data_IF_441615554754
#
_entry.id   IF_441615554754
#
_cell.length_a   1.000
_cell.length_b   1.000
_cell.length_c   1.000
_cell.angle_alpha   90.00
_cell.angle_beta   90.00
_cell.angle_gamma   90.00
#
_symmetry.space_group_name_H-M   'P 1'
#
loop_
_entity.id
_entity.type
_entity.pdbx_description
1 polymer ?
#
# COMPACT_ATOMS: atom_id res chain seq x y z
N UNK A 1 29.46 -22.63 -44.06
CA UNK A 1 28.70 -23.98 -44.02
C UNK A 1 27.29 -23.58 -42.86
N UNK A 2 26.75 -22.91 -43.55
CA UNK A 2 25.46 -24.08 -44.25
C UNK A 2 25.00 -24.88 -43.33
N UNK A 3 23.66 -24.87 -43.14
CA UNK A 3 22.46 -26.18 -43.40
C UNK A 3 22.29 -26.66 -41.54
N UNK A 4 21.43 -26.08 -41.19
CA UNK A 4 20.02 -26.48 -40.79
C UNK A 4 19.10 -25.91 -39.85
N UNK A 5 17.97 -25.73 -40.53
CA UNK A 5 16.42 -25.49 -40.12
C UNK A 5 15.34 -24.68 -41.41
N UNK A 6 15.77 -25.78 -42.47
CA UNK A 6 14.83 -25.64 -43.63
C UNK A 6 13.71 -26.72 -42.87
N UNK A 7 12.86 -26.37 -42.50
CA UNK A 7 11.31 -27.26 -42.41
C UNK A 7 10.45 -26.18 -42.03
N UNK A 8 9.54 -25.91 -42.65
CA UNK A 8 8.30 -25.23 -42.60
C UNK A 8 8.48 -23.59 -43.39
N UNK A 9 8.77 -23.66 -44.69
CA UNK A 9 8.26 -23.01 -45.81
C UNK A 9 6.61 -24.18 -45.70
N UNK A 10 5.68 -23.63 -45.63
CA UNK A 10 4.30 -24.55 -46.00
C UNK A 10 3.31 -24.34 -45.59
N UNK A 11 3.20 -22.95 -45.36
CA UNK A 11 1.14 -22.92 -44.72
C UNK A 11 0.80 -21.19 -44.64
N UNK A 12 2.56 -20.28 -44.72
CA UNK A 12 1.83 -18.76 -44.83
C UNK A 12 1.55 -17.94 -46.22
N UNK A 13 1.29 -18.87 -47.17
CA UNK A 13 1.56 -18.44 -48.39
C UNK A 13 -0.06 -19.35 -49.36
N UNK A 14 -1.27 -19.07 -48.28
CA UNK A 14 -2.58 -19.77 -49.06
C UNK A 14 -3.87 -19.05 -48.06
N UNK A 15 -3.79 -17.81 -47.78
CA UNK A 15 -4.92 -17.13 -47.06
C UNK A 15 -5.01 -15.48 -47.38
N UNK A 16 -3.91 -15.03 -48.21
CA UNK A 16 -3.54 -13.52 -49.15
C UNK A 16 -4.06 -13.80 -50.24
N UNK A 17 -5.09 -14.78 -50.71
CA UNK A 17 -6.25 -14.86 -51.89
C UNK A 17 -7.85 -14.92 -51.58
N UNK A 18 -8.04 -14.33 -51.32
CA UNK A 18 -9.39 -14.32 -51.10
C UNK A 18 -10.62 -12.70 -50.63
N UNK A 19 -9.40 -11.74 -51.09
CA UNK A 19 -10.09 -10.62 -51.16
C UNK A 19 -10.15 -10.63 -52.38
N UNK A 20 -11.86 -9.93 -53.11
CA UNK A 20 -12.39 -9.78 -53.84
C UNK A 20 -12.93 -10.85 -55.14
N UNK A 21 -14.12 -10.76 -55.58
CA UNK A 21 -15.38 -11.12 -56.06
C UNK A 21 -15.75 -11.93 -54.67
N UNK A 22 -17.18 -10.92 -54.77
CA UNK A 22 -18.41 -10.80 -55.35
C UNK A 22 -18.78 -9.37 -54.89
N UNK A 23 -18.74 -8.79 -55.25
CA UNK A 23 -19.70 -7.51 -55.75
C UNK A 23 -20.32 -7.93 -57.24
N UNK A 24 -21.56 -8.30 -56.86
CA UNK A 24 -22.81 -8.01 -58.41
C UNK A 24 -23.98 -6.89 -58.29
N UNK A 25 -24.26 -6.41 -58.53
CA UNK A 25 -25.40 -5.86 -59.49
C UNK A 25 -26.73 -5.49 -59.00
N UNK A 26 -26.87 -3.81 -58.60
CA UNK A 26 -28.35 -3.28 -58.34
C UNK A 26 -29.36 -4.38 -58.56
N UNK A 27 -30.70 -3.91 -57.58
CA UNK A 27 -31.76 -3.48 -57.73
C UNK A 27 -32.24 -2.94 -56.58
N UNK A 28 -32.98 -1.66 -57.07
CA UNK A 28 -33.74 -0.57 -56.52
C UNK A 28 -35.09 -1.57 -55.85
N UNK A 29 -34.88 -1.70 -54.66
CA UNK A 29 -36.76 -1.14 -53.33
C UNK A 29 -36.12 -0.49 -52.20
N UNK A 30 -37.31 0.62 -52.01
CA UNK A 30 -37.04 1.26 -50.73
C UNK A 30 -37.79 0.88 -49.56
N UNK A 31 -36.92 0.51 -48.22
CA UNK A 31 -38.07 1.07 -46.90
C UNK A 31 -37.49 0.04 -45.62
N UNK A 32 -37.46 1.03 -44.89
CA UNK A 32 -36.75 0.52 -43.60
C UNK A 32 -35.35 1.10 -43.23
N UNK A 33 -35.49 2.30 -42.96
CA UNK A 33 -33.67 2.31 -42.30
C UNK A 33 -34.20 2.09 -40.98
N UNK A 34 -33.40 0.73 -40.30
CA UNK A 34 -33.41 0.45 -38.71
C UNK A 34 -32.28 1.07 -38.53
N UNK A 35 -32.59 1.48 -37.04
CA UNK A 35 -31.17 1.73 -35.90
C UNK A 35 -30.37 0.39 -36.03
N UNK A 36 -29.17 0.13 -36.87
CA UNK A 36 -28.15 -0.90 -36.53
C UNK A 36 -26.89 -0.33 -35.31
N UNK A 37 -27.10 0.06 -34.40
CA UNK A 37 -26.34 -0.17 -33.19
C UNK A 37 -26.59 -0.82 -32.08
N UNK A 38 -25.18 -1.57 -32.00
CA UNK A 38 -25.02 -2.48 -31.51
C UNK A 38 -24.24 -1.94 -30.32
N UNK A 39 -25.00 -2.37 -28.71
CA UNK A 39 -24.35 -2.41 -27.29
C UNK A 39 -23.11 -2.77 -27.14
N UNK A 40 -22.22 -1.74 -26.45
CA UNK A 40 -21.04 -2.31 -26.19
C UNK A 40 -20.37 -2.47 -24.78
N UNK A 41 -19.77 -3.65 -23.96
CA UNK A 41 -19.24 -3.45 -23.06
C UNK A 41 -18.47 -2.41 -22.19
N UNK A 42 -18.58 -1.22 -22.34
CA UNK A 42 -17.69 -0.48 -21.94
C UNK A 42 -16.64 -0.79 -20.33
N UNK A 43 -17.03 -1.56 -19.64
CA UNK A 43 -16.18 -2.24 -18.76
C UNK A 43 -17.17 -3.29 -17.65
N UNK A 44 -16.35 -4.45 -17.61
CA UNK A 44 -16.83 -5.31 -16.78
C UNK A 44 -15.98 -5.47 -15.57
N UNK A 45 -16.69 -4.61 -14.70
CA UNK A 45 -16.69 -5.03 -13.07
C UNK A 45 -16.90 -6.35 -12.22
N UNK A 46 -15.40 -7.19 -12.59
CA UNK A 46 -15.62 -8.26 -12.15
C UNK A 46 -16.26 -9.13 -10.55
N UNK A 47 -16.82 -9.98 -10.73
CA UNK A 47 -17.95 -10.07 -9.98
C UNK A 47 -17.60 -10.41 -8.69
N UNK A 48 -18.60 -9.59 -7.97
CA UNK A 48 -18.50 -9.43 -6.09
C UNK A 48 -19.79 -10.82 -5.75
N UNK A 49 -19.27 -11.74 -5.42
CA UNK A 49 -20.21 -13.21 -4.22
C UNK A 49 -21.30 -13.52 -5.15
N UNK A 50 -20.78 -13.46 -6.20
CA UNK A 50 -22.21 -14.41 -7.69
C UNK A 50 -22.70 -13.41 -8.11
N UNK A 51 -22.66 -11.93 -8.17
CA UNK A 51 -23.13 -11.34 -9.03
C UNK A 51 -21.67 -10.59 -10.02
N UNK A 52 -22.40 -10.83 -11.63
CA UNK A 52 -21.48 -10.14 -12.34
C UNK A 52 -21.71 -8.53 -12.85
N UNK A 53 -21.32 -7.33 -12.67
CA UNK A 53 -22.16 -6.29 -13.10
C UNK A 53 -21.49 -5.90 -14.39
N UNK A 54 -22.17 -5.08 -15.58
CA UNK A 54 -21.54 -4.56 -16.24
C UNK A 54 -21.92 -3.24 -16.67
N UNK A 55 -21.14 -2.46 -17.17
CA UNK A 55 -21.20 -0.97 -17.36
C UNK A 55 -21.48 -1.00 -19.51
N UNK A 56 -22.77 -0.79 -19.45
CA UNK A 56 -23.13 -0.64 -20.77
C UNK A 56 -22.73 0.74 -21.56
N UNK A 57 -22.52 0.90 -22.71
CA UNK A 57 -22.52 2.44 -23.36
C UNK A 57 -23.83 2.80 -23.86
N UNK A 58 -24.06 3.43 -24.50
CA UNK A 58 -25.01 3.80 -25.36
C UNK A 58 -24.08 3.98 -26.75
N UNK A 59 -24.14 3.01 -27.71
CA UNK A 59 -23.23 3.95 -29.44
C UNK A 59 -23.85 4.97 -29.51
N UNK A 60 -22.18 5.66 -29.59
CA UNK A 60 -22.30 6.99 -29.57
C UNK A 60 -22.33 7.45 -31.35
N UNK A 61 -23.27 8.33 -32.13
CA UNK A 61 -23.38 8.19 -33.33
C UNK A 61 -22.70 9.33 -33.21
N UNK A 62 -21.75 9.52 -34.33
CA UNK A 62 -21.06 10.64 -34.42
C UNK A 62 -21.15 10.97 -36.14
N UNK A 63 -22.36 11.45 -36.73
CA UNK A 63 -23.27 11.92 -37.63
C UNK A 63 -22.65 13.37 -37.97
N UNK A 64 -21.41 14.12 -37.56
CA UNK A 64 -21.28 15.31 -38.62
C UNK A 64 -21.61 15.57 -39.78
N UNK A 65 -22.66 15.79 -39.79
CA UNK A 65 -23.02 16.52 -41.34
C UNK A 65 -22.29 18.19 -41.29
N UNK A 66 -20.88 17.84 -42.49
CA UNK A 66 -20.20 18.62 -42.72
C UNK A 66 -21.06 19.10 -44.72
N UNK A 67 -22.23 19.60 -44.28
CA UNK A 67 -22.79 20.67 -45.36
C UNK A 67 -23.16 22.07 -44.21
N UNK A 68 -22.48 23.40 -44.59
CA UNK A 68 -22.57 23.69 -46.37
C UNK A 68 -21.33 24.27 -46.50
N UNK A 69 -21.11 24.38 -48.08
CA UNK A 69 -20.16 25.35 -48.76
C UNK A 69 -20.27 26.74 -47.69
N UNK A 70 -18.52 27.43 -47.73
CA UNK A 70 -18.94 28.38 -47.23
C UNK A 70 -18.60 29.25 -49.17
N UNK A 71 -20.03 29.76 -49.23
CA UNK A 71 -20.17 31.04 -50.26
C UNK A 71 -19.95 32.42 -49.54
N UNK A 72 -18.68 33.10 -49.76
CA UNK A 72 -18.21 33.91 -49.46
C UNK A 72 -19.35 35.02 -50.18
N UNK A 73 -19.99 36.07 -49.53
CA UNK A 73 -20.11 37.18 -49.42
C UNK A 73 -21.62 38.29 -48.93
N UNK A 74 -21.82 39.28 -48.04
CA UNK A 74 -22.71 40.40 -48.17
C UNK A 74 -23.21 40.17 -47.00
N UNK A 75 -22.69 41.15 -45.64
CA UNK A 75 -23.47 42.21 -44.72
C UNK A 75 -24.94 42.06 -45.48
N UNK A 76 -25.99 41.96 -44.25
CA UNK A 76 -27.16 42.92 -44.04
C UNK A 76 -27.98 42.95 -42.79
N UNK A 77 -28.36 43.38 -42.25
CA UNK A 77 -28.98 43.91 -40.72
C UNK A 77 -29.91 43.30 -41.21
N UNK A 78 -30.71 43.17 -39.81
CA UNK A 78 -32.57 43.28 -39.45
C UNK A 78 -33.01 42.00 -39.92
N UNK A 79 -33.96 41.78 -38.83
CA UNK A 79 -35.21 41.25 -38.42
C UNK A 79 -35.87 40.38 -39.37
N UNK A 80 -36.37 39.21 -38.23
CA UNK A 80 -37.47 38.27 -38.87
C UNK A 80 -37.26 37.11 -39.59
N UNK A 81 -37.18 36.03 -39.61
CA UNK A 81 -37.53 35.08 -40.70
C UNK A 81 -37.34 33.86 -39.30
N UNK A 82 -38.61 33.90 -38.74
CA UNK A 82 -39.21 32.39 -38.50
C UNK A 82 -39.54 31.39 -39.44
N UNK A 83 -38.25 31.00 -39.78
CA UNK A 83 -38.83 29.55 -40.29
C UNK A 83 -39.24 28.35 -39.60
N UNK A 84 -39.85 27.68 -39.72
CA UNK A 84 -41.06 26.86 -39.43
C UNK A 84 -39.96 25.68 -39.61
N UNK A 85 -39.29 24.93 -39.58
CA UNK A 85 -38.71 23.70 -39.30
C UNK A 85 -40.32 22.81 -38.77
N UNK A 86 -40.60 21.90 -40.07
CA UNK A 86 -41.57 21.03 -39.77
C UNK A 86 -40.69 20.06 -38.50
N UNK A 87 -41.16 20.27 -37.02
CA UNK A 87 -40.90 19.00 -36.82
C UNK A 87 -41.27 17.53 -37.14
N UNK A 88 -40.37 16.86 -38.52
CA UNK A 88 -41.30 15.90 -38.80
C UNK A 88 -40.34 14.82 -37.66
N UNK A 89 -41.38 14.66 -37.40
CA UNK A 89 -41.14 12.92 -36.23
C UNK A 89 -40.30 11.98 -36.16
N UNK A 90 -39.04 13.04 -35.73
CA UNK A 90 -38.18 11.77 -35.65
C UNK A 90 -38.13 11.16 -34.06
N UNK A 91 -38.67 10.11 -34.65
CA UNK A 91 -38.98 9.04 -33.42
C UNK A 91 -37.30 8.89 -33.09
N UNK A 92 -36.82 9.32 -31.80
CA UNK A 92 -35.99 8.99 -30.86
C UNK A 92 -36.06 7.57 -30.31
N UNK A 93 -36.43 6.74 -31.43
CA UNK A 93 -36.16 5.62 -30.58
C UNK A 93 -35.20 4.81 -30.15
N UNK A 94 -34.71 5.86 -29.14
CA UNK A 94 -33.61 5.66 -27.89
C UNK A 94 -34.17 4.60 -27.12
N UNK A 95 -32.90 3.52 -27.39
CA UNK A 95 -33.59 2.44 -26.52
C UNK A 95 -33.70 2.16 -25.05
N UNK A 96 -34.76 2.09 -24.60
CA UNK A 96 -35.12 2.37 -23.19
C UNK A 96 -34.83 0.92 -22.08
N UNK A 97 -34.14 0.06 -22.95
CA UNK A 97 -33.71 -1.02 -22.02
C UNK A 97 -33.16 -1.80 -22.88
N UNK A 98 -31.99 -2.74 -21.95
CA UNK A 98 -31.54 -3.32 -22.12
C UNK A 98 -30.93 -4.49 -21.90
N UNK A 99 -30.82 -5.70 -22.37
CA UNK A 99 -31.42 -7.24 -22.10
C UNK A 99 -29.65 -7.71 -21.90
N UNK A 100 -29.15 -8.79 -20.85
CA UNK A 100 -28.31 -9.33 -20.65
C UNK A 100 -28.44 -10.76 -20.65
N UNK A 101 -27.41 -11.54 -20.94
CA UNK A 101 -27.76 -12.86 -21.62
C UNK A 101 -26.78 -13.65 -21.26
N UNK A 102 -26.72 -14.68 -20.90
CA UNK A 102 -25.81 -15.92 -20.26
C UNK A 102 -25.93 -16.97 -20.74
N UNK A 103 -24.41 -17.86 -21.42
CA UNK A 103 -24.33 -19.33 -21.22
C UNK A 103 -23.57 -19.89 -20.65
N UNK A 104 -23.08 -20.83 -20.25
CA UNK A 104 -22.10 -21.91 -20.31
C UNK A 104 -21.31 -21.93 -21.16
N UNK A 105 -21.63 -22.12 -22.51
CA UNK A 105 -21.21 -22.18 -24.17
C UNK A 105 -20.79 -20.80 -24.63
N UNK A 106 -19.86 -20.96 -25.16
CA UNK A 106 -19.34 -19.35 -26.27
C UNK A 106 -20.61 -19.30 -27.50
N UNK A 107 -20.99 -20.15 -27.88
CA UNK A 107 -21.86 -20.27 -29.07
C UNK A 107 -23.44 -20.32 -29.18
N UNK A 108 -23.76 -20.90 -28.20
CA UNK A 108 -25.25 -21.86 -28.37
C UNK A 108 -25.63 -21.27 -26.11
N UNK A 109 -27.50 -21.75 -26.05
CA UNK A 109 -27.68 -21.63 -24.98
C UNK A 109 -27.83 -20.62 -23.86
N UNK A 110 -27.56 -19.50 -24.68
CA UNK A 110 -28.06 -18.05 -24.71
C UNK A 110 -29.09 -18.11 -23.38
N UNK A 111 -29.37 -17.75 -22.29
CA UNK A 111 -30.73 -17.67 -21.85
C UNK A 111 -30.84 -15.70 -20.47
N UNK A 112 -31.57 -15.08 -20.87
CA UNK A 112 -31.50 -13.84 -20.11
C UNK A 112 -31.71 -14.09 -18.74
N UNK A 113 -30.89 -13.39 -18.48
CA UNK A 113 -30.38 -13.08 -16.55
C UNK A 113 -30.60 -11.83 -15.76
N UNK A 114 -31.13 -11.09 -16.91
CA UNK A 114 -30.92 -9.56 -16.06
C UNK A 114 -31.29 -8.47 -17.14
N UNK A 115 -32.10 -7.52 -16.96
CA UNK A 115 -32.80 -6.61 -17.78
C UNK A 115 -32.40 -5.09 -17.12
N UNK A 116 -32.32 -3.95 -17.58
CA UNK A 116 -32.38 -2.88 -16.77
C UNK A 116 -32.58 -1.31 -18.02
N UNK A 117 -32.73 -0.48 -17.47
CA UNK A 117 -32.72 0.71 -17.96
C UNK A 117 -31.56 1.82 -17.94
N UNK A 118 -31.23 2.80 -18.75
CA UNK A 118 -29.79 3.60 -18.40
C UNK A 118 -30.23 4.34 -17.36
N UNK A 119 -28.84 4.40 -16.34
CA UNK A 119 -29.05 5.34 -15.39
C UNK A 119 -29.04 6.64 -15.78
N UNK A 120 -28.36 7.20 -16.85
CA UNK A 120 -27.86 8.18 -17.19
C UNK A 120 -28.00 8.35 -18.63
N UNK A 121 -28.00 9.45 -19.95
CA UNK A 121 -27.54 9.37 -21.12
C UNK A 121 -27.10 8.53 -21.67
N UNK A 122 -25.75 8.37 -21.34
CA UNK A 122 -24.93 7.24 -21.93
C UNK A 122 -24.40 5.79 -21.46
N UNK A 123 -25.34 5.62 -20.42
CA UNK A 123 -24.76 4.33 -19.88
C UNK A 123 -26.41 3.46 -18.76
N UNK A 124 -26.24 2.11 -18.92
CA UNK A 124 -26.74 1.51 -18.43
C UNK A 124 -25.51 0.41 -17.30
N UNK A 125 -26.48 -0.06 -15.61
CA UNK A 125 -25.71 -0.52 -15.29
C UNK A 125 -26.69 -1.88 -14.78
N UNK A 126 -26.40 -2.67 -15.38
CA UNK A 126 -27.63 -3.82 -15.31
C UNK A 126 -26.28 -5.63 -14.64
N UNK A 127 -26.90 -6.25 -13.33
CA UNK A 127 -26.44 -7.06 -12.77
C UNK A 127 -26.35 -8.64 -12.97
N UNK A 128 -25.94 -9.67 -13.32
CA UNK A 128 -26.74 -11.18 -12.89
C UNK A 128 -26.37 -11.22 -11.84
N UNK A 129 -27.25 -11.77 -10.78
CA UNK A 129 -27.43 -12.16 -9.18
C UNK A 129 -27.18 -13.62 -9.36
N UNK A 130 -27.52 -14.23 -10.17
CA UNK A 130 -27.75 -15.93 -10.15
C UNK A 130 -26.00 -16.92 -10.60
N UNK A 131 -25.17 -15.78 -10.55
CA UNK A 131 -23.69 -16.41 -11.60
C UNK A 131 -22.84 -17.17 -9.77
N UNK A 132 -22.97 -18.41 -10.35
CA UNK A 132 -21.93 -19.41 -9.34
C UNK A 132 -20.68 -19.07 -8.94
N UNK A 133 -19.93 -18.43 -8.23
CA UNK A 133 -18.55 -18.56 -8.12
C UNK A 133 -17.78 -19.91 -8.54
N UNK A 134 -16.42 -19.63 -8.98
CA UNK A 134 -15.94 -21.00 -9.65
C UNK A 134 -16.59 -21.20 -10.98
N UNK A 135 -17.10 -20.93 -11.27
CA UNK A 135 -17.91 -21.00 -12.83
C UNK A 135 -16.84 -19.95 -14.13
N UNK A 136 -17.31 -20.00 -15.47
CA UNK A 136 -17.15 -19.27 -16.23
C UNK A 136 -18.30 -19.24 -16.79
N UNK A 137 -18.67 -18.01 -17.13
CA UNK A 137 -19.77 -17.81 -18.05
C UNK A 137 -19.13 -16.58 -19.24
N UNK A 138 -19.97 -16.95 -20.17
CA UNK A 138 -20.12 -16.42 -21.63
C UNK A 138 -21.42 -15.01 -21.61
N UNK A 139 -21.36 -13.92 -21.88
CA UNK A 139 -22.27 -13.17 -21.75
C UNK A 139 -22.41 -12.34 -23.29
N UNK A 140 -23.66 -11.93 -23.60
CA UNK A 140 -24.06 -10.64 -24.47
C UNK A 140 -24.67 -9.72 -24.04
N UNK A 141 -25.57 -8.75 -24.40
CA UNK A 141 -25.79 -7.93 -24.52
C UNK A 141 -26.67 -7.37 -25.81
N UNK A 142 -28.13 -6.81 -25.59
CA UNK A 142 -29.27 -5.96 -26.33
C UNK A 142 -30.25 -5.28 -25.97
N UNK A 143 -30.53 -4.06 -27.08
CA UNK A 143 -31.12 -3.04 -26.91
C UNK A 143 -32.74 -3.98 -27.32
N UNK A 144 -33.58 -2.92 -26.32
CA UNK A 144 -35.15 -3.13 -26.18
C UNK A 144 -35.68 -2.09 -26.14
N UNK A 145 -37.27 -1.96 -26.45
CA UNK A 145 -37.80 -0.86 -26.30
C UNK A 145 -38.86 -1.33 -25.11
N UNK A 146 -39.49 -0.26 -24.45
CA UNK A 146 -40.33 -0.87 -23.04
C UNK A 146 -41.46 -1.68 -23.32
N UNK A 147 -41.81 -1.44 -24.82
CA UNK A 147 -42.90 -2.44 -25.01
C UNK A 147 -42.22 -4.36 -25.13
N UNK A 148 -40.89 -4.33 -25.55
CA UNK A 148 -39.98 -5.44 -25.48
C UNK A 148 -39.62 -5.91 -26.73
N UNK A 149 -39.99 -5.05 -27.84
CA UNK A 149 -39.57 -4.84 -29.19
C UNK A 149 -38.11 -4.74 -28.87
N UNK A 150 -37.64 -5.59 -30.13
CA UNK A 150 -36.52 -5.56 -30.11
C UNK A 150 -35.59 -4.73 -31.05
N UNK A 151 -34.32 -3.97 -30.97
CA UNK A 151 -34.23 -2.19 -31.13
C UNK A 151 -32.67 -3.37 -32.05
N UNK A 152 -31.88 -4.07 -31.79
CA UNK A 152 -30.26 -4.45 -32.55
C UNK A 152 -30.16 -5.83 -31.75
N UNK A 153 -29.16 -6.08 -32.85
CA UNK A 153 -28.66 -6.74 -32.49
C UNK A 153 -27.87 -7.49 -31.50
N UNK A 154 -27.10 -8.90 -30.90
CA UNK A 154 -26.10 -8.72 -29.74
C UNK A 154 -24.92 -8.59 -30.23
N UNK A 155 -24.12 -8.10 -28.85
CA UNK A 155 -22.80 -7.50 -29.09
C UNK A 155 -21.90 -8.67 -28.79
N UNK A 156 -20.65 -8.48 -29.25
CA UNK A 156 -19.29 -9.58 -29.18
C UNK A 156 -19.61 -10.23 -27.70
N UNK A 157 -19.40 -11.37 -27.55
CA UNK A 157 -19.23 -12.01 -26.52
C UNK A 157 -18.40 -12.04 -25.35
N UNK A 158 -18.60 -11.94 -24.35
CA UNK A 158 -17.27 -11.92 -23.04
C UNK A 158 -17.61 -12.71 -22.15
N UNK A 159 -16.13 -13.62 -21.86
CA UNK A 159 -15.72 -14.30 -21.33
C UNK A 159 -15.91 -13.65 -20.00
N UNK A 160 -16.15 -14.30 -18.59
CA UNK A 160 -16.25 -13.95 -17.48
C UNK A 160 -16.05 -14.89 -16.30
N UNK A 161 -15.24 -14.90 -15.76
CA UNK A 161 -15.08 -16.14 -14.22
C UNK A 161 -15.19 -15.47 -12.97
N UNK A 162 -16.49 -16.13 -12.53
CA UNK A 162 -16.93 -15.49 -11.15
C UNK A 162 -15.75 -16.43 -10.05
N UNK A 163 -15.49 -15.23 -9.40
CA UNK A 163 -14.53 -15.13 -7.58
C UNK A 163 -15.37 -14.21 -7.03
N UNK A 164 -15.06 -15.03 -5.32
CA UNK A 164 -15.04 -14.13 -4.29
C UNK A 164 -15.20 -12.72 -4.31
N UNK A 165 -15.62 -12.20 -3.26
CA UNK A 165 -15.23 -10.09 -3.06
C UNK A 165 -14.21 -10.99 -2.53
N UNK A 166 -13.28 -9.65 -2.35
CA UNK A 166 -11.45 -9.44 -2.37
C UNK A 166 -11.67 -9.36 -0.59
N UNK A 167 -11.46 -9.39 0.26
CA UNK A 167 -11.05 -9.02 1.19
C UNK A 167 -10.37 -7.76 1.53
N UNK A 168 -10.87 -7.01 2.27
CA UNK A 168 -10.13 -5.52 2.74
C UNK A 168 -9.68 -5.49 3.70
N UNK A 169 -8.40 -5.16 3.84
CA UNK A 169 -7.36 -4.88 4.89
C UNK A 169 -7.88 -3.71 5.78
N UNK A 170 -8.06 -3.42 7.20
CA UNK A 170 -8.31 -2.23 7.30
C UNK A 170 -6.92 -1.85 8.17
N UNK A 171 -6.25 -2.75 8.38
CA UNK A 171 -4.93 -2.19 9.59
C UNK A 171 -3.70 -3.15 9.34
N UNK A 172 -2.39 -3.13 9.16
CA UNK A 172 -1.44 -3.91 9.47
C UNK A 172 -0.41 -3.13 10.47
N UNK A 173 0.21 -3.52 11.81
CA UNK A 173 0.98 -2.75 12.72
C UNK A 173 1.33 -4.36 13.59
N UNK A 174 2.52 -3.54 13.95
CA UNK A 174 3.32 -4.29 15.01
C UNK A 174 2.82 -4.18 16.63
N UNK A 175 2.53 -5.88 16.75
CA UNK A 175 2.01 -5.95 17.84
C UNK A 175 3.10 -7.19 18.95
N UNK A 176 4.01 -7.28 18.59
CA UNK A 176 4.97 -8.10 19.36
C UNK A 176 6.33 -8.04 18.64
N UNK A 177 7.62 -8.36 19.18
CA UNK A 177 9.02 -8.12 18.34
C UNK A 177 8.92 -8.51 17.24
N UNK A 178 8.84 -9.51 16.34
CA UNK A 178 8.56 -9.77 15.37
C UNK A 178 7.64 -10.59 14.77
N UNK A 179 6.37 -9.91 15.47
CA UNK A 179 4.72 -9.97 15.14
C UNK A 179 3.98 -8.68 14.08
N UNK A 180 3.24 -8.69 13.36
CA UNK A 180 2.80 -7.75 12.69
C UNK A 180 1.17 -8.59 13.11
N UNK A 181 0.09 -7.78 13.09
CA UNK A 181 -1.07 -7.85 13.28
C UNK A 181 -2.09 -7.10 11.69
N UNK A 182 -2.20 -8.38 11.32
CA UNK A 182 -3.45 -7.81 10.02
C UNK A 182 -4.57 -7.82 10.49
N UNK A 183 -5.28 -7.19 10.10
CA UNK A 183 -7.08 -6.86 10.61
C UNK A 183 -7.66 -6.85 9.29
N UNK A 184 -8.87 -7.51 9.11
CA UNK A 184 -9.83 -7.24 7.98
C UNK A 184 -11.41 -7.07 8.37
N UNK A 185 -12.14 -6.64 7.06
CA UNK A 185 -13.20 -6.83 7.65
C UNK A 185 -13.68 -8.55 6.64
N UNK A 186 -14.86 -9.05 7.64
CA UNK A 186 -15.35 -10.42 6.99
C UNK A 186 -15.79 -9.96 6.07
N UNK A 187 -15.82 -11.17 4.56
CA UNK A 187 -16.30 -11.18 3.81
C UNK A 187 -17.31 -12.36 3.49
N UNK A 188 -18.40 -12.26 3.38
CA UNK A 188 -19.92 -13.06 2.83
C UNK A 188 -19.49 -14.17 1.81
N UNK A 189 -20.17 -15.64 1.98
CA UNK A 189 -19.71 -16.49 0.86
C UNK A 189 -18.63 -16.82 0.40
N UNK A 190 -17.71 -16.95 1.32
CA UNK A 190 -16.72 -17.80 1.44
C UNK A 190 -15.82 -18.66 2.58
N UNK A 191 -14.97 -19.48 2.35
CA UNK A 191 -14.47 -20.25 2.53
C UNK A 191 -13.05 -19.93 3.66
N UNK A 192 -12.79 -18.77 2.95
CA UNK A 192 -11.52 -18.40 4.08
C UNK A 192 -11.00 -17.28 3.01
N UNK A 193 -9.55 -17.25 3.36
CA UNK A 193 -8.83 -16.24 3.01
C UNK A 193 -7.05 -16.49 2.77
N UNK A 194 -6.64 -15.99 1.77
CA UNK A 194 -5.20 -16.69 1.71
C UNK A 194 -4.41 -15.47 2.13
N UNK A 195 -3.50 -15.56 2.67
CA UNK A 195 -2.75 -14.27 3.46
C UNK A 195 -1.51 -14.75 2.48
N UNK A 196 -0.63 -13.22 1.30
CA UNK A 196 0.60 -13.24 1.07
C UNK A 196 1.09 -12.08 1.32
N UNK A 197 2.69 -11.71 1.17
CA UNK A 197 3.53 -11.01 1.52
C UNK A 197 4.84 -10.66 0.67
N UNK A 198 5.05 -9.31 0.84
CA UNK A 198 6.33 -9.30 0.58
C UNK A 198 7.11 -7.96 1.28
N UNK A 199 8.18 -8.12 1.18
CA UNK A 199 9.29 -7.40 2.05
C UNK A 199 9.70 -6.46 1.31
N UNK A 200 9.68 -5.16 1.98
CA UNK A 200 10.02 -4.01 0.98
C UNK A 200 10.85 -3.10 1.52
N UNK A 201 11.45 -2.20 0.74
CA UNK A 201 12.58 -1.41 0.95
C UNK A 201 12.30 -0.20 1.30
N UNK A 202 13.43 0.73 2.12
CA UNK A 202 12.80 1.75 2.88
C UNK A 202 12.36 3.01 1.66
N UNK A 203 13.11 2.91 0.54
CA UNK A 203 12.15 4.19 -0.64
C UNK A 203 10.94 3.88 -1.01
N UNK A 204 10.52 2.58 -0.64
CA UNK A 204 8.92 2.19 -1.00
C UNK A 204 8.28 2.36 0.16
N UNK A 205 8.74 2.08 1.12
CA UNK A 205 8.30 2.73 2.85
C UNK A 205 7.97 4.16 2.52
N UNK A 206 8.75 4.98 2.29
CA UNK A 206 8.33 6.23 2.08
C UNK A 206 7.43 6.76 1.29
N UNK A 207 7.63 6.07 0.15
CA UNK A 207 6.30 6.19 -0.45
C UNK A 207 4.78 5.78 -0.38
N UNK A 208 4.97 4.29 0.15
CA UNK A 208 3.94 3.89 0.64
C UNK A 208 3.14 4.47 1.83
N UNK A 209 4.37 5.31 2.81
CA UNK A 209 3.59 6.07 4.20
C UNK A 209 3.12 7.25 3.28
N UNK A 210 3.51 7.87 2.28
CA UNK A 210 3.02 9.99 2.03
C UNK A 210 1.84 9.25 0.87
N UNK A 211 1.45 8.25 0.60
CA UNK A 211 0.85 7.84 -0.75
C UNK A 211 -0.79 7.17 0.17
N UNK A 212 -0.43 6.66 1.53
CA UNK A 212 -1.61 6.00 2.14
C UNK A 212 -2.14 7.22 2.84
N UNK A 213 -1.62 8.09 3.26
CA UNK A 213 -2.29 9.38 3.74
C UNK A 213 -3.24 10.44 2.87
N UNK A 214 -2.96 9.93 1.45
CA UNK A 214 -3.68 10.54 0.20
C UNK A 214 -4.90 9.67 -0.03
N UNK A 215 -4.59 8.66 -0.15
CA UNK A 215 -5.55 7.83 -1.07
C UNK A 215 -5.91 6.34 -0.36
N UNK A 216 -6.77 5.18 -0.43
CA UNK A 216 -6.97 3.87 -0.10
C UNK A 216 -6.57 3.02 -1.23
N UNK A 217 -6.94 3.63 -2.26
CA UNK A 217 -6.45 2.79 -3.69
C UNK A 217 -5.32 2.77 -4.29
N UNK A 218 -4.50 3.79 -3.85
CA UNK A 218 -3.04 4.38 -3.87
C UNK A 218 -1.75 3.56 -4.33
N UNK A 219 -2.25 2.30 -3.75
CA UNK A 219 -1.26 0.66 -4.17
C UNK A 219 -1.03 0.66 -5.23
N UNK A 220 -2.05 0.50 -5.84
CA UNK A 220 -1.71 -0.07 -7.78
C UNK A 220 -1.01 0.48 -8.12
N UNK A 221 -0.09 1.93 -8.14
CA UNK A 221 0.75 2.62 -9.04
C UNK A 221 1.82 1.97 -9.00
N UNK A 222 2.19 1.18 -7.67
CA UNK A 222 3.33 0.91 -7.23
C UNK A 222 3.39 -1.06 -7.56
N UNK A 223 2.20 -1.55 -8.19
CA UNK A 223 2.23 -2.80 -8.08
C UNK A 223 3.47 -2.76 -9.83
N UNK A 224 3.35 -1.68 -10.71
CA UNK A 224 4.08 -1.68 -11.87
C UNK A 224 4.99 -1.25 -12.23
N UNK A 225 5.39 -0.63 -10.96
CA UNK A 225 7.30 -0.18 -10.88
C UNK A 225 8.10 -0.93 -9.96
N UNK A 226 7.39 -1.84 -9.16
CA UNK A 226 8.14 -2.61 -8.46
C UNK A 226 8.85 -3.68 -8.77
N UNK A 227 10.13 -3.49 -8.23
CA UNK A 227 10.72 -5.72 -9.02
C UNK A 227 10.03 -6.62 -8.66
N UNK A 228 9.85 -7.25 -9.33
CA UNK A 228 8.69 -8.12 -9.65
C UNK A 228 9.27 -9.40 -8.60
N UNK A 229 9.57 -9.10 -7.94
CA UNK A 229 9.89 -9.98 -6.76
C UNK A 229 8.45 -10.80 -6.06
N UNK A 230 7.45 -11.88 -6.10
CA UNK A 230 6.64 -12.27 -6.33
C UNK A 230 5.78 -11.99 -4.74
N UNK A 231 4.79 -12.13 -4.38
CA UNK A 231 4.49 -12.49 -3.15
C UNK A 231 4.69 -13.66 -2.15
N UNK A 232 4.70 -13.87 -1.43
CA UNK A 232 5.41 -15.21 -0.57
C UNK A 232 4.13 -15.12 0.06
N UNK A 233 3.41 -16.94 -0.33
CA UNK A 233 2.24 -17.25 0.13
C UNK A 233 2.83 -17.64 1.83
N UNK A 234 1.82 -16.58 3.05
CA UNK A 234 2.14 -17.40 4.05
C UNK A 234 1.03 -18.30 4.71
N UNK A 235 -0.28 -17.91 4.99
CA UNK A 235 -0.76 -19.57 5.06
C UNK A 235 -2.71 -18.83 4.87
N UNK A 236 -3.75 -19.94 5.05
CA UNK A 236 -4.81 -19.78 4.63
C UNK A 236 -5.46 -19.77 5.90
N UNK A 237 -6.66 -19.03 6.26
CA UNK A 237 -7.29 -18.57 7.78
C UNK A 237 -9.01 -18.49 7.09
N UNK A 238 -9.72 -19.06 8.24
CA UNK A 238 -11.08 -19.44 8.41
C UNK A 238 -11.76 -18.14 7.21
N UNK A 239 -12.99 -18.19 7.00
CA UNK A 239 -13.83 -17.59 6.90
C UNK A 239 -14.43 -16.30 8.05
N UNK A 240 -14.51 -16.99 9.35
CA UNK A 240 -14.56 -16.04 10.47
C UNK A 240 -13.77 -14.85 11.10
N UNK A 241 -12.29 -15.48 10.30
CA UNK A 241 -11.51 -14.62 10.41
C UNK A 241 -11.22 -13.23 10.64
N UNK A 242 -11.20 -12.72 11.60
CA UNK A 242 -10.49 -10.66 10.97
C UNK A 242 -9.52 -10.31 11.34
N UNK A 243 -8.21 -11.32 11.97
CA UNK A 243 -7.47 -11.05 12.02
C UNK A 243 -6.15 -11.90 12.01
N UNK A 244 -4.77 -11.96 11.29
CA UNK A 244 -3.89 -12.65 11.42
C UNK A 244 -2.73 -12.20 11.72
N UNK A 245 -2.14 -12.96 12.53
CA UNK A 245 -0.61 -12.66 13.37
C UNK A 245 0.53 -13.26 12.33
N UNK A 246 1.39 -11.99 11.53
CA UNK A 246 2.22 -12.15 10.89
C UNK A 246 3.68 -12.37 11.60
N UNK A 247 3.91 -13.56 11.84
CA UNK A 247 5.04 -14.06 12.55
C UNK A 247 6.37 -13.52 12.05
N UNK A 248 6.90 -13.37 10.79
CA UNK A 248 7.89 -13.20 10.07
C UNK A 248 8.85 -12.27 9.84
N UNK A 249 8.15 -10.79 10.56
CA UNK A 249 8.55 -9.47 10.67
C UNK A 249 9.49 -9.24 11.24
N UNK A 250 10.80 -8.52 10.66
CA UNK A 250 12.09 -8.11 10.89
C UNK A 250 11.63 -6.22 11.55
N UNK A 251 12.51 -5.95 12.38
CA UNK A 251 12.83 -4.52 13.15
C UNK A 251 13.05 -3.81 11.74
N UNK A 252 12.29 -2.27 11.82
CA UNK A 252 12.74 -1.38 11.07
C UNK A 252 12.21 -1.92 9.63
N UNK A 253 11.41 -3.29 9.03
CA UNK A 253 11.26 -3.84 7.90
C UNK A 253 10.08 -3.42 7.78
N UNK A 254 9.67 -3.03 6.39
CA UNK A 254 8.33 -2.84 5.86
C UNK A 254 7.87 -4.39 4.86
N UNK A 255 6.24 -4.24 4.82
CA UNK A 255 5.69 -5.22 4.59
C UNK A 255 4.66 -5.25 4.03
N UNK A 256 4.45 -5.16 2.78
CA UNK A 256 3.17 -5.66 1.86
C UNK A 256 2.44 -6.81 1.78
N UNK A 257 1.49 -6.79 2.25
CA UNK A 257 0.31 -8.42 2.71
C UNK A 257 -1.11 -8.06 1.55
N UNK A 258 -0.94 -8.94 0.82
CA UNK A 258 -2.18 -9.34 0.18
C UNK A 258 -2.89 -10.53 0.73
N UNK A 259 -4.53 -9.64 0.50
CA UNK A 259 -5.41 -10.59 1.49
C UNK A 259 -6.48 -11.20 0.40
N UNK A 260 -6.06 -12.36 -0.25
CA UNK A 260 -6.87 -12.26 -0.87
C UNK A 260 -8.35 -13.58 -0.77
N UNK A 261 -9.64 -13.59 -0.64
CA UNK A 261 -10.97 -14.48 0.04
C UNK A 261 -10.58 -15.87 -1.17
N UNK A 262 -11.09 -16.68 -0.76
CA UNK A 262 -11.12 -17.87 -1.24
C UNK A 262 -12.38 -18.18 -1.21
N UNK A 263 -13.23 -19.16 -2.25
CA UNK A 263 -14.25 -20.19 -1.93
C UNK A 263 -13.80 -21.92 -2.45
N UNK A 264 -14.24 -22.98 -2.13
CA UNK A 264 -13.76 -24.50 -2.09
C UNK A 264 -15.32 -24.91 -3.30
N UNK A 265 -14.55 -24.93 -4.47
CA UNK A 265 -15.47 -25.39 -5.40
C UNK A 265 -14.51 -26.42 -6.03
N UNK A 266 -15.49 -27.68 -5.94
CA UNK A 266 -15.15 -28.91 -6.22
C UNK A 266 -13.56 -29.75 -5.59
N UNK A 267 -13.67 -28.99 -4.11
CA UNK A 267 -12.20 -28.95 -3.51
C UNK A 267 -10.93 -28.13 -3.70
N UNK A 268 -11.21 -27.65 -4.99
CA UNK A 268 -10.13 -26.17 -5.28
C UNK A 268 -10.46 -25.29 -4.74
N UNK A 269 -9.47 -23.98 -4.32
CA UNK A 269 -9.37 -22.50 -3.78
C UNK A 269 -9.58 -21.63 -4.98
N UNK A 270 -11.30 -21.20 -5.49
CA UNK A 270 -11.13 -20.40 -6.61
C UNK A 270 -10.86 -18.75 -5.54
N UNK A 271 -9.74 -18.21 -6.01
CA UNK A 271 -9.57 -16.61 -5.45
C UNK A 271 -10.38 -15.57 -5.86
N UNK A 272 -10.48 -14.23 -5.06
CA UNK A 272 -10.90 -12.90 -5.52
C UNK A 272 -9.15 -13.00 -6.37
N UNK A 273 -9.88 -12.12 -7.45
CA UNK A 273 -8.61 -11.13 -8.47
C UNK A 273 -8.37 -10.31 -8.14
N UNK A 274 -8.41 -9.25 -7.49
CA UNK A 274 -7.75 -8.13 -6.80
C UNK A 274 -7.62 -8.24 -5.37
N UNK A 275 -6.76 -8.85 -4.63
CA UNK A 275 -6.55 -9.10 -3.15
C UNK A 275 -6.15 -7.53 -2.61
N UNK A 276 -7.01 -6.85 -2.17
CA UNK A 276 -6.47 -5.43 -1.44
C UNK A 276 -4.82 -5.90 -0.28
N UNK A 277 -4.36 -4.99 -0.86
CA UNK A 277 -2.87 -4.44 -0.17
C UNK A 277 -2.85 -3.57 1.02
N UNK A 278 -2.52 -4.03 2.29
CA UNK A 278 -2.17 -3.52 3.37
C UNK A 278 -0.91 -3.18 3.21
N UNK A 279 -0.28 -2.38 4.14
CA UNK A 279 1.08 -2.27 4.60
C UNK A 279 1.27 -1.77 5.73
N UNK A 280 2.32 -2.04 6.36
CA UNK A 280 2.90 -1.83 8.07
C UNK A 280 4.45 -2.30 8.15
N UNK A 281 5.22 -1.09 8.69
CA UNK A 281 6.33 -1.56 9.22
C UNK A 281 6.10 -2.31 10.80
N UNK A 282 7.59 -3.16 11.04
CA UNK A 282 7.76 -3.44 12.10
C UNK A 282 8.57 -2.61 12.97
N UNK A 283 7.90 -1.74 13.51
CA UNK A 283 8.16 -0.89 14.74
C UNK A 283 7.89 -1.27 15.87
N UNK A 284 7.69 -2.54 16.53
CA UNK A 284 7.61 -2.77 17.95
C UNK A 284 8.76 -2.25 18.78
N UNK A 285 10.05 -2.40 18.20
CA UNK A 285 11.00 -1.24 18.89
C UNK A 285 10.88 -0.17 18.20
N UNK A 286 11.39 1.45 18.36
CA UNK A 286 10.98 2.25 17.90
C UNK A 286 12.46 2.35 16.48
N UNK A 287 11.91 2.84 15.11
CA UNK A 287 12.34 2.94 14.29
C UNK A 287 11.91 4.22 13.79
N UNK A 288 13.42 5.24 13.06
CA UNK A 288 13.22 6.37 12.68
C UNK A 288 12.15 6.99 11.46
N UNK A 289 12.29 5.94 10.85
CA UNK A 289 12.21 5.93 9.25
C UNK A 289 10.25 5.32 9.19
N UNK A 290 9.24 4.67 10.25
CA UNK A 290 8.65 4.68 10.46
C UNK A 290 7.48 6.28 10.97
N UNK A 291 6.11 6.32 10.93
CA UNK A 291 5.39 7.38 11.71
C UNK A 291 4.76 7.09 12.86
N UNK A 292 5.77 5.85 13.86
CA UNK A 292 5.56 5.84 15.15
C UNK A 292 4.95 6.13 16.00
N UNK A 293 3.81 5.80 15.48
CA UNK A 293 2.18 6.69 16.12
C UNK A 293 2.40 6.59 17.79
N UNK A 294 3.23 5.04 18.24
CA UNK A 294 3.26 4.82 19.19
C UNK A 294 4.17 5.66 20.31
N UNK A 295 5.44 6.22 19.54
CA UNK A 295 6.01 6.72 20.13
C UNK A 295 6.42 8.15 19.73
N UNK A 296 5.22 9.27 19.03
CA UNK A 296 5.13 10.43 19.08
C UNK A 296 4.82 11.01 20.63
N UNK A 297 6.06 11.83 20.98
CA UNK A 297 5.90 12.59 22.34
C UNK A 297 5.09 13.89 22.21
N UNK A 298 4.05 14.19 22.57
CA UNK A 298 3.45 15.34 22.57
C UNK A 298 4.27 16.31 23.74
N UNK A 299 5.02 17.35 22.87
CA UNK A 299 5.92 18.50 23.59
C UNK A 299 5.18 19.37 24.17
N UNK A 300 5.32 19.28 25.52
CA UNK A 300 4.42 20.40 26.51
C UNK A 300 5.22 21.18 26.24
N UNK A 301 4.11 22.87 26.04
CA UNK A 301 4.39 24.05 25.62
C UNK A 301 5.06 24.28 26.58
N UNK A 302 5.94 24.31 27.81
CA UNK A 302 6.82 24.75 28.98
C UNK A 302 7.29 23.48 29.75
N UNK A 303 8.57 23.94 29.89
CA UNK A 303 9.49 23.02 31.19
C UNK A 303 8.83 23.03 32.15
N UNK A 304 7.80 23.62 32.86
CA UNK A 304 7.18 23.87 34.47
C UNK A 304 6.03 22.54 34.65
N UNK A 305 6.45 21.33 33.31
CA UNK A 305 5.60 20.29 33.83
C UNK A 305 6.17 19.27 33.79
N UNK A 306 7.52 18.87 34.51
CA UNK A 306 7.88 17.88 34.88
C UNK A 306 7.51 16.53 35.79
N UNK A 307 6.62 17.18 36.81
CA UNK A 307 5.73 16.52 37.64
C UNK A 307 4.49 15.21 36.47
N UNK A 308 4.92 15.77 35.29
CA UNK A 308 3.96 15.04 34.20
C UNK A 308 4.71 13.86 33.60
N UNK A 309 5.61 14.65 33.47
CA UNK A 309 7.03 13.07 32.83
C UNK A 309 7.80 11.98 33.95
N UNK A 310 7.27 12.71 34.94
CA UNK A 310 7.75 11.69 35.95
C UNK A 310 6.97 10.07 36.21
N UNK A 311 5.69 10.81 35.80
CA UNK A 311 4.77 9.86 35.99
C UNK A 311 4.42 8.77 34.85
N UNK A 312 5.26 9.37 34.01
CA UNK A 312 5.30 8.09 32.54
C UNK A 312 7.08 7.57 32.48
N UNK A 313 7.81 7.57 33.78
CA UNK A 313 8.68 7.23 33.68
C UNK A 313 8.86 5.14 34.55
N UNK A 314 9.74 4.58 33.92
CA UNK A 314 9.93 3.24 34.87
C UNK A 314 11.18 2.96 34.55
N UNK A 315 11.35 2.36 35.56
CA UNK A 315 13.27 1.41 36.03
C UNK A 315 12.82 -0.02 35.03
N UNK A 316 13.92 0.21 34.72
CA UNK A 316 14.91 -0.97 33.69
C UNK A 316 15.98 -1.83 34.40
N UNK A 317 15.72 -2.98 34.50
CA UNK A 317 16.89 -3.66 34.94
C UNK A 317 17.42 -4.38 33.29
N UNK A 318 19.03 -3.62 33.37
CA UNK A 318 19.40 -4.09 32.17
C UNK A 318 20.92 -4.71 32.59
N UNK A 319 21.27 -5.89 31.84
CA UNK A 319 22.81 -6.55 31.86
C UNK A 319 23.48 -5.95 30.85
N UNK A 320 25.18 -5.91 31.31
CA UNK A 320 26.24 -4.76 30.84
C UNK A 320 27.44 -5.38 31.21
N UNK A 321 28.32 -5.17 30.93
CA UNK A 321 29.98 -6.16 31.00
C UNK A 321 30.45 -4.66 31.60
N UNK A 322 31.31 -5.52 32.86
CA UNK A 322 32.19 -4.59 33.57
C UNK A 322 33.66 -5.00 34.07
N UNK A 323 34.80 -4.74 34.00
CA UNK A 323 35.94 -5.08 34.56
C UNK A 323 35.64 -5.48 36.33
N UNK A 324 35.97 -6.60 36.47
CA UNK A 324 36.26 -6.58 37.69
C UNK A 324 37.14 -6.03 38.93
N UNK A 325 38.10 -5.78 38.26
CA UNK A 325 38.71 -4.22 38.42
C UNK A 325 38.82 -3.12 37.68
N UNK A 326 37.87 -2.50 37.78
CA UNK A 326 36.81 -1.44 36.95
C UNK A 326 37.59 -0.18 37.16
N UNK A 327 38.60 0.24 37.78
CA UNK A 327 39.45 1.65 37.97
C UNK A 327 40.90 1.48 37.14
N UNK A 328 41.07 -0.03 36.87
CA UNK A 328 42.53 -0.40 36.63
C UNK A 328 41.88 -0.73 35.09
N UNK A 329 40.81 -1.17 34.41
CA UNK A 329 40.63 -1.70 33.44
C UNK A 329 41.09 -3.32 33.24
N UNK A 330 41.24 -4.29 34.39
CA UNK A 330 41.84 -5.28 34.70
C UNK A 330 40.43 -6.31 35.17
N UNK A 331 41.51 -7.76 34.55
CA UNK A 331 40.78 -8.77 34.94
C UNK A 331 39.45 -9.02 34.37
N UNK A 332 38.60 -10.13 34.65
CA UNK A 332 37.69 -10.66 33.59
C UNK A 332 36.91 -9.66 33.58
N UNK A 333 35.96 -9.34 32.36
CA UNK A 333 34.65 -9.03 32.19
C UNK A 333 33.67 -10.37 33.00
N UNK A 334 32.55 -8.97 33.84
CA UNK A 334 31.57 -9.56 35.22
C UNK A 334 30.25 -9.05 34.44
N UNK A 335 29.19 -9.96 34.63
CA UNK A 335 28.13 -9.13 34.41
C UNK A 335 27.54 -8.31 35.00
N UNK A 336 27.30 -7.27 34.90
CA UNK A 336 26.99 -6.06 36.25
C UNK A 336 24.93 -5.74 35.52
N UNK A 337 24.22 -5.33 36.36
CA UNK A 337 23.07 -5.08 36.15
C UNK A 337 22.73 -3.72 36.58
N UNK A 338 22.53 -3.22 35.55
CA UNK A 338 22.12 -1.90 35.59
C UNK A 338 20.24 -0.96 35.77
N UNK A 339 20.40 -0.32 36.69
CA UNK A 339 18.69 0.10 36.82
C UNK A 339 18.57 1.51 36.23
N UNK A 340 17.97 1.37 35.26
CA UNK A 340 17.93 2.82 34.66
C UNK A 340 16.41 3.34 34.44
N UNK A 341 16.32 4.70 34.83
CA UNK A 341 14.87 5.07 34.71
C UNK A 341 14.74 5.71 33.43
N UNK A 342 13.79 5.23 32.87
CA UNK A 342 13.29 5.58 31.42
C UNK A 342 11.99 5.85 30.66
N UNK A 343 11.36 6.30 29.77
CA UNK A 343 10.12 6.18 29.52
C UNK A 343 9.91 5.07 29.20
N UNK A 344 8.53 5.10 30.07
CA UNK A 344 7.52 3.88 29.79
C UNK A 344 7.32 3.36 28.17
N UNK A 345 7.45 4.17 27.13
CA UNK A 345 7.31 3.60 25.78
C UNK A 345 8.71 3.23 25.20
N UNK A 346 9.00 3.68 25.71
CA UNK A 346 10.78 3.53 24.81
C UNK A 346 11.64 2.14 25.79
N UNK A 347 10.94 1.94 26.75
CA UNK A 347 11.24 0.64 27.92
C UNK A 347 11.87 -0.22 27.17
N UNK A 348 10.85 -0.87 26.10
CA UNK A 348 11.28 -2.06 25.30
C UNK A 348 12.22 -1.65 24.67
N UNK A 349 12.14 -0.63 23.74
CA UNK A 349 13.54 -0.49 22.65
C UNK A 349 14.73 -0.56 23.90
N UNK A 350 14.81 0.44 24.48
CA UNK A 350 15.98 0.68 25.59
C UNK A 350 16.53 -0.95 25.75
N UNK A 351 15.65 -1.74 26.65
CA UNK A 351 16.08 -2.94 27.40
C UNK A 351 16.94 -4.03 25.70
N UNK A 352 16.06 -3.23 24.90
CA UNK A 352 16.69 -4.20 23.71
C UNK A 352 17.74 -3.83 22.62
N UNK A 353 18.01 -2.45 23.07
CA UNK A 353 19.64 -2.11 22.59
C UNK A 353 20.78 -2.59 23.48
N UNK A 354 20.30 -2.43 24.90
CA UNK A 354 21.33 -3.26 25.87
C UNK A 354 21.33 -4.81 25.49
N UNK A 355 20.52 -5.13 25.59
CA UNK A 355 20.53 -6.63 25.20
C UNK A 355 21.46 -7.47 24.04
N UNK A 356 21.70 -6.09 23.12
CA UNK A 356 21.66 -6.66 21.63
C UNK A 356 23.57 -6.45 21.95
N UNK A 357 23.87 -4.95 22.81
CA UNK A 357 24.92 -4.83 23.18
C UNK A 357 25.60 -6.00 24.33
N UNK A 358 25.12 -6.55 25.03
CA UNK A 358 25.62 -7.07 26.50
C UNK A 358 25.77 -8.92 25.82
N UNK A 359 24.98 -9.19 24.53
CA UNK A 359 25.58 -9.84 23.53
C UNK A 359 26.35 -9.80 22.53
N UNK A 360 27.08 -9.03 22.68
CA UNK A 360 28.21 -8.48 21.58
C UNK A 360 29.20 -9.36 21.87
N UNK A 361 29.84 -10.41 20.69
CA UNK A 361 31.64 -10.77 20.77
C UNK A 361 32.58 -9.76 21.55
N UNK A 362 32.51 -8.77 21.45
CA UNK A 362 33.30 -7.33 21.62
C UNK A 362 32.95 -7.43 23.73
N UNK A 363 31.73 -7.56 24.27
CA UNK A 363 31.76 -7.03 25.53
C UNK A 363 32.02 -5.56 25.65
N UNK A 364 31.22 -4.85 25.15
CA UNK A 364 32.31 -3.79 25.28
C UNK A 364 31.51 -3.27 26.84
N UNK A 365 32.36 -2.58 27.78
CA UNK A 365 32.10 -2.28 29.34
C UNK A 365 31.17 -0.72 28.67
N UNK A 366 30.40 -1.60 30.11
CA UNK A 366 29.35 0.18 30.51
C UNK A 366 28.93 -0.47 32.15
N UNK A 367 30.10 0.97 32.66
CA UNK A 367 29.80 0.66 34.63
C UNK A 367 28.66 1.34 35.09
N UNK A 368 28.19 2.11 34.01
CA UNK A 368 26.71 3.19 34.64
C UNK A 368 26.44 3.35 33.36
N UNK A 369 25.10 3.87 33.76
CA UNK A 369 24.33 4.64 32.41
C UNK A 369 22.97 5.55 33.28
N UNK A 370 22.70 6.93 32.92
CA UNK A 370 21.75 7.25 33.13
C UNK A 370 20.65 7.81 32.03
N UNK A 371 19.35 8.53 32.69
CA UNK A 371 18.57 8.36 31.14
C UNK A 371 17.95 9.68 32.07
N UNK A 372 16.61 9.30 32.54
CA UNK A 372 15.96 10.43 33.18
C UNK A 372 16.39 11.54 34.25
N UNK A 373 16.22 12.62 33.82
CA UNK A 373 16.84 13.98 35.06
C UNK A 373 15.76 14.55 35.17
N UNK A 374 15.61 15.54 36.35
CA UNK A 374 14.54 16.07 36.91
C UNK A 374 14.89 17.42 36.82
N UNK A 375 14.42 18.32 36.00
CA UNK A 375 14.00 19.78 35.92
C UNK A 375 15.84 20.15 35.39
N UNK A 376 16.10 19.75 34.30
CA UNK A 376 17.04 20.25 33.31
C UNK A 376 16.64 21.61 32.42
N UNK A 377 17.60 22.68 31.73
CA UNK A 377 16.66 23.34 30.96
C UNK A 377 17.09 23.26 29.54
N UNK A 378 17.22 24.28 28.56
CA UNK A 378 16.64 24.03 27.19
C UNK A 378 17.32 23.09 26.46
N UNK A 379 18.94 22.19 27.19
CA UNK A 379 19.53 21.53 26.70
C UNK A 379 19.22 20.10 27.04
N UNK A 380 18.58 19.85 28.22
CA UNK A 380 18.58 18.65 29.01
C UNK A 380 17.12 18.00 28.60
N UNK A 381 16.42 18.35 27.33
CA UNK A 381 15.55 18.52 26.68
C UNK A 381 15.20 16.99 26.88
N UNK A 382 15.62 15.78 26.26
CA UNK A 382 15.88 14.57 26.05
C UNK A 382 15.57 13.38 27.48
N UNK A 383 16.14 14.20 28.42
CA UNK A 383 16.94 13.51 29.18
C UNK A 383 15.52 13.17 30.45
N UNK A 384 14.79 14.72 30.48
CA UNK A 384 13.70 14.91 31.05
C UNK A 384 12.49 14.62 30.62
N UNK A 385 12.73 13.77 29.01
CA UNK A 385 11.59 13.09 28.90
C UNK A 385 11.80 11.32 28.63
N UNK A 386 13.13 10.97 29.68
CA UNK A 386 13.45 9.87 29.71
C UNK A 386 14.14 8.82 28.09
N UNK A 387 14.48 9.92 27.25
CA UNK A 387 14.68 9.61 25.91
C UNK A 387 16.03 9.58 25.59
N UNK A 388 16.89 9.99 26.13
CA UNK A 388 17.97 10.24 26.45
C UNK A 388 18.93 9.02 27.53
N UNK A 389 20.24 8.82 26.95
CA UNK A 389 20.87 7.56 27.91
C UNK A 389 22.09 8.21 27.87
N UNK A 390 22.81 8.72 28.94
CA UNK A 390 24.31 8.77 29.13
C UNK A 390 24.89 7.62 29.74
N UNK A 391 26.23 7.39 29.11
CA UNK A 391 27.18 6.26 29.72
C UNK A 391 28.23 6.71 29.95
N UNK A 392 28.60 5.88 31.24
CA UNK A 392 29.97 6.06 31.66
C UNK A 392 30.64 7.47 32.23
N UNK A 393 30.11 8.49 33.09
CA UNK A 393 30.17 10.11 32.60
C UNK A 393 31.35 10.41 32.84
N UNK A 394 32.37 9.73 33.46
CA UNK A 394 33.76 10.29 33.37
C UNK A 394 34.40 9.70 32.36
N UNK A 395 34.21 9.22 31.42
CA UNK A 395 34.24 9.46 29.64
C UNK A 395 33.45 9.79 28.73
N UNK A 396 33.01 10.34 29.39
CA UNK A 396 31.97 10.99 28.74
C UNK A 396 31.80 13.15 29.08
N UNK A 397 33.05 13.68 27.99
CA UNK A 397 33.42 14.94 28.25
C UNK A 397 32.01 15.71 27.21
N UNK A 398 31.02 16.39 27.97
CA UNK A 398 30.01 17.30 27.54
C UNK A 398 30.63 18.61 27.21
N UNK A 399 30.72 19.03 26.18
CA UNK A 399 31.37 20.54 25.48
C UNK A 399 30.14 21.68 25.58
N UNK A 400 30.19 22.98 26.16
CA UNK A 400 29.04 23.88 25.67
C UNK A 400 28.79 23.86 24.00
N UNK A 401 27.92 24.69 23.56
CA UNK A 401 27.83 24.90 22.62
C UNK A 401 27.63 26.41 22.68
N UNK A 402 28.25 27.09 21.82
CA UNK A 402 27.86 28.95 22.09
C UNK A 402 28.46 29.54 20.54
N UNK A 403 27.12 29.82 20.10
CA UNK A 403 27.70 29.99 18.77
C UNK A 403 27.63 29.33 17.30
N UNK A 404 27.04 27.91 17.98
CA UNK A 404 27.07 27.32 16.70
C UNK A 404 28.32 26.60 17.21
N UNK A 405 29.52 26.77 17.96
CA UNK A 405 30.79 26.35 18.13
C UNK A 405 31.01 25.52 19.58
N UNK A 406 32.03 24.68 19.15
CA UNK A 406 31.93 23.78 20.63
C UNK A 406 33.05 23.94 21.52
N UNK A 407 33.10 24.32 22.85
CA UNK A 407 34.01 25.06 23.72
C UNK A 407 35.25 23.90 23.95
N UNK A 408 35.91 24.70 24.22
CA UNK A 408 37.60 23.81 24.84
C UNK A 408 37.61 22.81 25.36
N UNK A 409 36.70 23.51 26.90
CA UNK A 409 37.06 22.55 28.29
C UNK A 409 35.30 22.32 27.98
N UNK A 410 35.49 21.16 28.69
CA UNK A 410 34.57 20.17 29.05
C UNK A 410 33.55 20.78 30.03
N UNK A 411 32.17 20.54 30.03
CA UNK A 411 31.72 21.05 31.82
C UNK A 411 31.36 19.60 32.83
N UNK A 412 31.63 18.81 32.11
CA UNK A 412 30.93 17.18 32.64
C UNK A 412 31.45 16.75 32.07
N UNK A 413 32.43 15.58 32.18
CA UNK A 413 32.86 13.96 32.09
C UNK A 413 34.63 14.83 31.73
N UNK A 414 35.24 13.85 32.00
CA UNK A 414 36.65 14.32 32.31
C UNK A 414 37.92 14.28 30.97
N UNK A 415 37.32 13.07 30.25
CA UNK A 415 37.95 12.60 28.80
C UNK A 415 37.42 11.99 27.82
N UNK A 416 37.71 11.70 26.67
CA UNK A 416 37.14 10.60 26.09
C UNK A 416 38.58 10.00 24.85
N UNK A 417 39.05 8.67 25.34
CA UNK A 417 39.79 8.43 24.70
C UNK A 417 39.31 6.92 24.11
N UNK A 418 39.03 6.31 22.72
CA UNK A 418 38.26 4.73 22.45
C UNK A 418 39.27 4.58 21.94
N UNK A 419 40.30 4.57 21.98
CA UNK A 419 41.30 3.92 21.53
C UNK A 419 41.95 2.81 22.35
N UNK A 420 42.10 3.41 23.60
CA UNK A 420 42.97 3.62 24.87
C UNK A 420 42.25 2.98 26.07
N UNK A 421 41.37 4.05 26.37
CA UNK A 421 40.33 3.65 27.51
C UNK A 421 39.39 2.49 26.89
N UNK A 422 38.85 1.98 27.39
CA UNK A 422 37.84 0.68 26.52
C UNK A 422 36.42 1.59 27.03
N UNK A 423 36.49 2.19 28.40
CA UNK A 423 35.04 2.73 28.53
C UNK A 423 35.12 3.36 27.80
N UNK A 424 35.79 4.29 26.89
CA UNK A 424 34.95 5.44 25.85
C UNK A 424 35.12 4.90 24.34
N UNK A 425 33.81 4.52 24.43
CA UNK A 425 33.45 3.93 23.09
C UNK A 425 33.70 5.15 21.66
N UNK A 426 34.14 3.85 20.66
CA UNK A 426 34.47 4.23 19.36
C UNK A 426 33.52 4.95 18.21
N UNK A 427 33.34 6.05 18.01
CA UNK A 427 32.56 6.20 16.73
C UNK A 427 32.33 4.86 15.99
N UNK A 428 31.16 4.85 15.55
CA UNK A 428 30.59 3.55 14.49
C UNK A 428 30.71 2.42 15.08
N UNK A 429 31.11 2.34 16.94
CA UNK A 429 31.41 0.98 17.23
C UNK A 429 30.16 0.19 17.11
N UNK A 430 30.32 -0.54 17.87
CA UNK A 430 29.41 -1.73 18.16
C UNK A 430 28.07 -0.89 18.82
N UNK A 431 28.88 -0.34 20.37
CA UNK A 431 27.61 0.57 20.91
C UNK A 431 26.94 1.62 20.35
N UNK A 432 27.50 2.64 19.38
CA UNK A 432 26.82 3.56 18.94
C UNK A 432 26.43 2.80 18.00
N UNK A 433 26.34 1.86 16.56
CA UNK A 433 25.53 1.48 15.60
C UNK A 433 24.62 0.55 16.35
N UNK A 434 24.30 -0.10 17.43
CA UNK A 434 23.84 -0.63 17.92
C UNK A 434 22.45 0.47 18.58
N UNK A 435 22.72 1.51 19.10
CA UNK A 435 22.02 2.61 19.40
C UNK A 435 21.46 3.44 18.08
N UNK A 436 21.65 3.16 17.01
CA UNK A 436 21.46 3.97 16.01
C UNK A 436 20.23 2.76 15.30
N UNK A 437 20.90 1.66 15.28
CA UNK A 437 19.61 0.74 14.88
C UNK A 437 18.12 0.74 14.79
N UNK A 438 17.98 1.71 16.43
CA UNK A 438 16.90 1.73 17.17
C UNK A 438 16.37 3.29 17.01
N UNK A 439 17.02 4.30 16.38
CA UNK A 439 16.89 5.73 16.20
C UNK A 439 17.42 6.70 17.09
N UNK A 440 18.40 6.09 18.19
CA UNK A 440 19.09 7.10 18.79
C UNK A 440 20.92 7.29 18.41
N UNK A 441 20.85 8.44 18.72
CA UNK A 441 21.74 9.14 17.84
C UNK A 441 22.93 9.43 18.61
N UNK A 442 24.20 9.72 18.60
CA UNK A 442 25.30 10.18 19.13
C UNK A 442 25.26 11.86 19.32
N UNK A 443 25.37 12.63 20.17
CA UNK A 443 25.71 13.70 20.41
C UNK A 443 26.99 14.27 19.39
N UNK A 444 27.27 15.26 18.61
CA UNK A 444 28.99 15.63 18.91
C UNK A 444 30.06 16.33 19.70
N UNK A 445 29.42 17.09 20.72
CA UNK A 445 29.61 17.99 21.86
C UNK A 445 29.48 16.58 23.13
N UNK A 446 28.21 15.84 23.03
CA UNK A 446 28.34 15.38 24.30
C UNK A 446 28.73 13.93 23.92
N UNK A 447 29.36 12.93 24.54
CA UNK A 447 30.35 11.86 23.20
C UNK A 447 30.34 10.62 23.59
N UNK A 448 29.23 10.43 24.95
CA UNK A 448 28.47 9.25 25.26
C UNK A 448 26.93 8.83 25.27
N UNK A 449 26.61 10.21 25.24
CA UNK A 449 25.29 10.89 24.94
C UNK A 449 24.36 10.54 24.22
N UNK A 450 23.05 9.33 24.39
CA UNK A 450 22.30 9.03 23.02
C UNK A 450 20.81 9.42 23.29
N UNK A 451 20.25 10.04 22.57
CA UNK A 451 19.11 10.67 22.71
C UNK A 451 18.28 10.07 20.78
N UNK A 452 17.08 9.90 21.43
CA UNK A 452 16.16 9.41 20.77
C UNK A 452 15.31 10.73 19.45
N UNK A 453 16.33 10.70 18.45
CA UNK A 453 15.72 11.66 17.55
C UNK A 453 14.58 11.62 17.25
N UNK A 454 13.24 12.25 16.94
CA UNK A 454 12.36 12.50 16.70
C UNK A 454 12.31 12.91 14.97
N UNK A 455 11.21 12.94 14.51
CA UNK A 455 11.62 13.69 13.01
C UNK A 455 11.61 15.52 13.19
N UNK A 456 12.57 15.78 13.69
CA UNK A 456 13.16 16.72 13.80
C UNK A 456 13.77 17.64 12.76
N UNK A 457 12.78 18.42 11.72
CA UNK A 457 13.76 18.93 11.03
C UNK A 457 14.93 19.97 11.15
N UNK A 458 15.36 19.89 12.40
CA UNK A 458 16.69 20.67 12.74
C UNK A 458 17.47 19.42 13.11
N UNK A 459 17.51 18.20 12.62
CA UNK A 459 18.74 17.46 13.07
C UNK A 459 19.78 16.92 11.86
N UNK A 460 19.63 17.47 10.84
CA UNK A 460 20.66 17.45 9.51
C UNK A 460 21.74 18.80 9.86
N UNK A 461 22.36 18.90 11.11
CA UNK A 461 23.57 19.91 10.93
C UNK A 461 24.55 19.08 11.99
#
# INVERSE_FOLDING_TARGET
MKKNCRKFISVILAVLILVSILYSGNSVQAEGRGITEVPDFQDITVSKNGVVKFVIGQGINYDYYYGDEYSENDYVDDDDYYDYYDEEDYYDSNPEKYELYRSSEVSDGYEMVASGTLENDYSAKISDKTAAIGSVYYYKVRYTNSDGTVCGEFNNVVKVGVVPDPGKIKNVRATGKKTLTVKWKTVSNVDGYNIYYKEVDEEMMYGLHYFSKYESDGISYYEDGAEKKPYKFYKSVSASAKSVKFNKSKHGKGYLIKLKSYKLVDGKKVESVRGYVGHGVQDYYYCPNAENTKYKLVWPKSVSQGNKWAKKMTVIAVKTWDYKNHEAHKGAKYTKTLYIQVNKKYAPTIKQIFKEIYKNKTKPPIYEAGSFRWGEDELGYYHCQGVAIDMNVNENPMFKRVNGKITKKAEVGSFYKPKTNPYSFPRNGVVENTFRKYGFYRLNHDLMHFEAHGNCGSCNY
#
